data_IF_824193544031
#
_entry.id   IF_824193544031
#
_cell.length_a   1.000
_cell.length_b   1.000
_cell.length_c   1.000
_cell.angle_alpha   90.00
_cell.angle_beta   90.00
_cell.angle_gamma   90.00
#
_symmetry.space_group_name_H-M   'P 1'
#
loop_
_entity.id
_entity.type
_entity.pdbx_description
1 polymer ?
#
# COMPACT_ATOMS: atom_id res chain seq x y z
N UNK A 1 28.53 -18.74 7.63
CA UNK A 1 27.78 -18.78 6.19
C UNK A 1 26.98 -20.05 7.21
N UNK A 2 25.53 -19.51 7.42
CA UNK A 2 24.41 -20.43 7.61
C UNK A 2 24.26 -21.96 7.04
N UNK A 3 24.34 -22.66 7.81
CA UNK A 3 24.05 -23.80 7.43
C UNK A 3 22.78 -24.31 6.90
N UNK A 4 22.69 -24.96 6.11
CA UNK A 4 21.03 -25.68 5.73
C UNK A 4 20.00 -25.56 6.64
N UNK A 5 20.38 -26.35 7.55
CA UNK A 5 19.06 -26.39 8.88
C UNK A 5 19.32 -25.12 9.49
N UNK A 6 19.91 -24.38 9.89
CA UNK A 6 19.66 -23.26 10.21
C UNK A 6 19.01 -22.83 9.53
N UNK A 7 18.96 -22.31 8.01
CA UNK A 7 18.26 -21.57 7.37
C UNK A 7 16.61 -22.20 7.45
N UNK A 8 16.50 -23.30 7.28
CA UNK A 8 15.37 -24.17 7.52
C UNK A 8 14.99 -23.55 8.80
N UNK A 9 15.67 -23.82 10.27
CA UNK A 9 15.11 -23.18 11.75
C UNK A 9 14.73 -21.73 11.47
N UNK A 10 15.93 -21.03 10.78
CA UNK A 10 15.25 -19.50 10.48
C UNK A 10 13.89 -19.26 10.23
N UNK A 11 13.64 -20.21 8.93
CA UNK A 11 11.96 -20.12 8.69
C UNK A 11 11.40 -20.58 9.14
N UNK A 12 11.22 -21.80 9.93
CA UNK A 12 10.02 -22.32 11.29
C UNK A 12 9.86 -21.22 11.98
N UNK A 13 11.13 -20.50 12.50
CA UNK A 13 10.34 -19.43 13.48
C UNK A 13 9.77 -18.37 12.65
N UNK A 14 10.28 -17.76 11.38
CA UNK A 14 9.61 -16.61 11.06
C UNK A 14 7.83 -16.80 10.98
N UNK A 15 7.79 -17.91 10.75
CA UNK A 15 6.27 -18.73 10.80
C UNK A 15 5.47 -18.81 11.91
N UNK A 16 6.34 -18.45 12.97
CA UNK A 16 6.14 -19.06 14.00
C UNK A 16 5.65 -20.50 14.97
N UNK A 17 6.36 -21.40 14.13
CA UNK A 17 5.77 -23.04 14.07
C UNK A 17 6.55 -23.34 15.14
N UNK A 18 6.12 -24.50 15.69
CA UNK A 18 6.70 -25.08 16.58
C UNK A 18 7.66 -26.29 15.82
N UNK A 19 8.41 -27.16 16.34
CA UNK A 19 9.09 -28.14 15.07
C UNK A 19 8.57 -29.16 15.01
N UNK A 20 7.08 -29.47 15.97
CA UNK A 20 6.22 -30.71 15.67
C UNK A 20 5.61 -30.01 14.53
N UNK A 21 4.69 -28.48 14.67
CA UNK A 21 3.81 -28.14 13.28
C UNK A 21 4.55 -28.60 12.09
N UNK A 22 5.82 -28.11 11.74
CA UNK A 22 6.48 -27.85 10.63
C UNK A 22 6.98 -29.32 9.98
N UNK A 23 7.06 -30.48 10.89
CA UNK A 23 7.26 -31.85 11.01
C UNK A 23 6.14 -32.52 10.51
N UNK A 24 4.96 -32.24 11.21
CA UNK A 24 3.44 -32.72 10.52
C UNK A 24 3.04 -32.04 9.24
N UNK A 25 3.46 -30.73 8.66
CA UNK A 25 3.55 -30.10 7.68
C UNK A 25 4.19 -30.60 6.55
N UNK A 26 5.35 -31.32 7.01
CA UNK A 26 6.18 -32.19 5.75
C UNK A 26 5.92 -33.28 5.76
N UNK A 27 4.53 -34.20 6.90
CA UNK A 27 4.44 -35.80 6.83
C UNK A 27 5.68 -36.30 7.24
N UNK A 28 6.56 -35.71 7.98
CA UNK A 28 7.69 -36.60 9.37
C UNK A 28 7.29 -36.48 10.55
N UNK A 29 8.08 -37.25 11.24
CA UNK A 29 8.13 -37.16 12.79
C UNK A 29 8.85 -35.98 12.99
N UNK A 30 8.51 -35.32 14.15
CA UNK A 30 9.44 -34.21 14.98
C UNK A 30 10.69 -34.79 15.31
N UNK A 31 11.17 -35.90 15.22
CA UNK A 31 12.57 -35.88 15.30
C UNK A 31 13.09 -35.96 13.89
N UNK A 32 12.83 -36.50 12.74
CA UNK A 32 13.68 -35.99 11.86
C UNK A 32 13.64 -34.46 11.32
N UNK A 33 13.01 -33.51 11.61
CA UNK A 33 13.16 -32.40 11.94
C UNK A 33 13.96 -31.83 12.82
N UNK A 34 13.97 -31.89 13.60
CA UNK A 34 15.37 -32.25 14.73
C UNK A 34 16.51 -31.82 13.99
N UNK A 35 16.90 -33.50 13.41
CA UNK A 35 17.90 -33.91 12.53
C UNK A 35 18.40 -33.41 11.66
N UNK A 36 17.23 -33.06 10.70
CA UNK A 36 17.14 -31.71 9.51
C UNK A 36 17.70 -30.38 9.76
N UNK A 37 17.50 -29.95 10.72
CA UNK A 37 17.73 -28.60 11.72
C UNK A 37 19.23 -28.68 12.36
N UNK A 38 19.74 -29.72 12.52
CA UNK A 38 20.60 -29.69 13.29
C UNK A 38 22.02 -30.30 11.81
N UNK A 39 21.54 -30.56 10.62
CA UNK A 39 22.17 -30.91 9.55
C UNK A 39 22.64 -32.37 9.56
N UNK A 40 22.03 -33.47 10.54
CA UNK A 40 22.60 -34.63 10.24
C UNK A 40 21.77 -35.53 9.27
N UNK A 41 20.69 -35.01 8.69
CA UNK A 41 20.38 -35.61 7.37
C UNK A 41 19.77 -34.66 6.35
N UNK A 42 19.34 -34.87 5.59
CA UNK A 42 18.71 -33.87 4.67
C UNK A 42 17.48 -34.42 4.30
N UNK A 43 16.75 -33.52 3.94
CA UNK A 43 15.28 -33.83 3.61
C UNK A 43 14.97 -34.01 2.13
N UNK A 44 13.64 -34.88 1.96
CA UNK A 44 13.22 -34.80 0.27
C UNK A 44 12.90 -33.96 -0.11
N UNK A 45 12.53 -34.30 -1.41
CA UNK A 45 11.92 -33.32 -2.27
C UNK A 45 10.31 -33.22 -2.06
N UNK A 46 9.77 -34.62 -1.51
CA UNK A 46 8.55 -34.35 -0.94
C UNK A 46 8.35 -33.71 0.23
N UNK A 47 8.51 -33.79 1.01
CA UNK A 47 8.95 -32.79 2.80
C UNK A 47 9.45 -31.39 1.83
N UNK A 48 10.08 -31.05 1.22
CA UNK A 48 9.91 -29.61 0.59
C UNK A 48 8.77 -28.86 -0.35
N UNK A 49 8.44 -29.82 -0.75
CA UNK A 49 7.13 -29.51 -1.36
C UNK A 49 6.28 -28.58 -0.44
N UNK A 50 5.72 -30.37 0.23
CA UNK A 50 4.85 -30.03 1.84
C UNK A 50 4.66 -28.39 2.49
N UNK A 51 6.30 -28.75 2.47
CA UNK A 51 6.55 -26.96 3.48
C UNK A 51 6.63 -26.09 2.71
N UNK A 52 6.69 -26.04 1.19
CA UNK A 52 6.28 -24.71 0.64
C UNK A 52 5.10 -24.26 0.40
N UNK A 53 4.03 -24.93 0.40
CA UNK A 53 2.72 -25.10 0.25
C UNK A 53 2.17 -24.16 1.65
N UNK A 54 2.77 -24.58 3.08
CA UNK A 54 2.57 -23.86 4.42
C UNK A 54 3.43 -22.28 4.55
N UNK A 55 3.90 -21.94 3.17
CA UNK A 55 4.74 -20.41 2.85
C UNK A 55 6.26 -20.72 3.44
N UNK A 56 7.02 -21.79 3.80
CA UNK A 56 8.08 -21.70 3.70
C UNK A 56 8.91 -21.41 2.50
N UNK A 57 10.27 -20.52 2.36
CA UNK A 57 10.79 -19.97 1.37
C UNK A 57 12.05 -21.13 1.30
N UNK A 58 11.28 -21.92 0.26
CA UNK A 58 12.52 -23.23 -0.43
C UNK A 58 13.89 -22.21 -0.67
N UNK A 59 13.44 -21.10 -1.25
CA UNK A 59 14.97 -20.93 -2.21
C UNK A 59 15.92 -19.97 -1.24
N UNK A 60 15.22 -19.63 -0.13
CA UNK A 60 16.32 -19.38 0.99
C UNK A 60 17.12 -20.63 1.55
N UNK A 61 16.14 -21.60 1.87
CA UNK A 61 16.48 -22.66 2.65
C UNK A 61 17.45 -22.76 1.67
N UNK A 62 17.80 -23.17 0.58
CA UNK A 62 18.88 -24.26 -0.47
C UNK A 62 19.71 -22.99 -0.12
N UNK A 63 19.60 -21.38 -1.01
CA UNK A 63 20.71 -21.32 -1.52
C UNK A 63 21.18 -20.00 -0.39
N UNK A 64 20.39 -19.61 0.68
CA UNK A 64 20.39 -18.34 1.48
C UNK A 64 20.30 -17.28 1.08
N UNK A 65 19.83 -17.00 0.02
CA UNK A 65 19.39 -15.60 -0.55
C UNK A 65 18.08 -15.50 -0.54
N UNK A 66 17.18 -14.80 -0.07
CA UNK A 66 15.73 -14.61 0.24
C UNK A 66 15.06 -13.87 -1.32
N UNK A 67 14.22 -14.20 -1.73
CA UNK A 67 13.62 -14.07 -2.78
C UNK A 67 13.34 -12.17 -2.46
N UNK A 68 13.87 -11.36 -3.13
CA UNK A 68 12.82 -10.02 -2.87
C UNK A 68 12.10 -9.91 -3.58
N UNK A 69 11.14 -8.90 -3.22
CA UNK A 69 9.72 -8.41 -4.05
C UNK A 69 9.56 -8.35 -5.56
N UNK A 70 11.18 -7.63 -5.94
CA UNK A 70 11.21 -7.18 -7.32
C UNK A 70 11.81 -8.19 -8.04
N UNK A 71 12.40 -9.61 -7.61
CA UNK A 71 12.72 -10.85 -7.95
C UNK A 71 11.31 -11.65 -8.36
N UNK A 72 10.86 -11.60 -7.20
CA UNK A 72 9.34 -12.54 -6.82
C UNK A 72 8.07 -11.97 -8.09
N UNK A 73 8.17 -10.55 -8.35
CA UNK A 73 7.19 -9.97 -9.43
C UNK A 73 8.06 -10.04 -10.63
N UNK A 74 9.39 -10.69 -10.75
CA UNK A 74 9.84 -10.64 -12.19
C UNK A 74 9.89 -12.29 -12.70
N UNK A 75 9.77 -12.67 -11.79
CA UNK A 75 9.48 -14.36 -11.76
C UNK A 75 8.20 -15.00 -11.95
N UNK A 76 6.65 -14.12 -11.92
CA UNK A 76 5.88 -14.34 -11.75
C UNK A 76 5.19 -15.53 -10.84
N UNK A 77 6.26 -15.42 -10.07
CA UNK A 77 6.14 -16.32 -8.57
C UNK A 77 4.81 -15.60 -7.77
N UNK A 78 5.14 -14.41 -7.55
CA UNK A 78 3.71 -13.47 -6.56
C UNK A 78 2.59 -13.47 -7.48
N UNK A 79 1.76 -14.64 -7.25
CA UNK A 79 0.39 -14.19 -6.93
C UNK A 79 0.24 -13.32 -5.58
N UNK A 80 0.12 -12.22 -6.02
CA UNK A 80 -0.64 -11.86 -4.51
C UNK A 80 -2.30 -12.24 -4.74
N UNK A 81 -2.88 -12.56 -3.26
CA UNK A 81 -4.06 -12.80 -3.05
C UNK A 81 -4.84 -11.75 -3.81
N UNK A 82 -5.91 -11.93 -4.52
CA UNK A 82 -6.34 -11.49 -5.40
C UNK A 82 -6.82 -10.19 -5.24
N UNK A 83 -7.27 -10.22 -3.77
CA UNK A 83 -6.91 -8.54 -2.96
C UNK A 83 -5.95 -7.87 -3.14
N UNK A 84 -4.16 -8.05 -2.87
CA UNK A 84 -3.27 -7.35 -3.11
C UNK A 84 -3.03 -7.00 -4.45
N UNK A 85 -3.58 -7.43 -5.31
CA UNK A 85 -3.34 -7.91 -6.95
C UNK A 85 -3.94 -6.76 -7.20
N UNK A 86 -4.90 -6.55 -7.72
CA UNK A 86 -5.53 -5.38 -7.80
C UNK A 86 -4.83 -4.27 -7.28
N UNK A 87 -4.06 -4.15 -5.85
CA UNK A 87 -3.64 -2.49 -5.60
C UNK A 87 -2.20 -2.70 -6.07
N UNK A 88 -1.49 -3.66 -6.89
CA UNK A 88 -0.49 -3.59 -6.98
C UNK A 88 -0.69 -3.18 -9.00
N UNK A 89 -1.38 -3.86 -9.45
CA UNK A 89 -2.02 -3.29 -10.75
C UNK A 89 -2.70 -1.90 -10.48
N UNK A 90 -3.01 -1.29 -9.80
CA UNK A 90 -3.55 0.14 -9.80
C UNK A 90 -1.95 1.28 -8.82
N UNK A 91 -0.84 0.48 -8.52
CA UNK A 91 0.43 1.02 -8.81
C UNK A 91 0.86 0.54 -10.50
N UNK A 92 0.21 1.12 -11.08
CA UNK A 92 1.28 1.50 -12.47
C UNK A 92 2.08 2.60 -12.42
N UNK A 93 3.51 1.98 -13.07
CA UNK A 93 4.35 2.96 -13.50
C UNK A 93 3.41 3.67 -14.40
N UNK A 94 3.86 5.54 -13.90
CA UNK A 94 3.11 6.31 -14.57
C UNK A 94 3.72 6.32 -15.65
N UNK A 95 2.86 6.58 -17.11
CA UNK A 95 3.62 6.49 -18.53
C UNK A 95 2.02 5.68 -19.08
N UNK A 96 1.11 6.57 -19.34
CA UNK A 96 -0.14 6.88 -20.52
C UNK A 96 -1.16 7.61 -19.61
N UNK A 97 -1.13 8.74 -20.88
CA UNK A 97 -2.04 9.95 -20.78
C UNK A 97 -3.14 9.55 -21.87
N UNK A 98 -4.25 9.71 -21.41
CA UNK A 98 -5.85 9.68 -22.55
C UNK A 98 -5.97 7.82 -22.17
N UNK A 99 -7.35 7.65 -21.66
CA UNK A 99 -8.46 7.30 -22.10
C UNK A 99 -9.89 7.80 -21.26
N UNK A 100 -11.08 8.60 -22.14
CA UNK A 100 -12.20 8.68 -21.98
C UNK A 100 -13.24 7.95 -21.12
N UNK A 101 -13.29 7.89 -19.69
CA UNK A 101 -15.63 7.80 -19.94
C UNK A 101 -15.26 6.01 -19.20
N UNK A 102 -15.83 6.15 -17.70
CA UNK A 102 -17.09 5.52 -16.84
C UNK A 102 -17.35 3.41 -16.91
N UNK A 103 -17.80 2.93 -16.25
CA UNK A 103 -18.98 3.49 -15.14
C UNK A 103 -18.46 3.66 -13.48
N UNK A 104 -19.00 4.46 -12.92
CA UNK A 104 -19.73 4.42 -11.69
C UNK A 104 -19.84 3.12 -10.75
N UNK A 105 -19.16 2.53 -10.37
CA UNK A 105 -18.73 1.83 -9.17
C UNK A 105 -18.40 2.79 -7.83
N UNK A 106 -19.24 2.60 -6.99
CA UNK A 106 -18.74 3.13 -5.96
C UNK A 106 -18.13 2.20 -4.88
N UNK A 107 -16.91 1.68 -5.68
CA UNK A 107 -16.02 0.87 -4.39
C UNK A 107 -16.38 1.70 -3.48
N UNK A 108 -15.75 1.24 -1.62
CA UNK A 108 -15.57 2.25 -1.07
C UNK A 108 -14.33 3.06 -0.84
N UNK A 109 -14.41 4.49 -0.48
CA UNK A 109 -13.72 5.11 -1.11
C UNK A 109 -12.39 4.92 -0.83
N UNK A 110 -11.39 4.44 -1.70
CA UNK A 110 -10.13 3.90 -1.37
C UNK A 110 -9.23 4.98 -0.64
N UNK A 111 -9.33 5.25 0.39
CA UNK A 111 -8.88 6.71 1.37
C UNK A 111 -7.45 6.67 1.34
N UNK A 112 -7.10 6.50 0.08
CA UNK A 112 -5.34 6.97 -0.79
C UNK A 112 -4.71 7.67 0.35
N UNK A 113 -3.97 7.36 1.43
CA UNK A 113 -3.84 8.33 2.71
C UNK A 113 -3.30 9.53 1.48
N UNK A 114 -2.98 10.82 1.70
CA UNK A 114 -1.98 11.47 1.10
C UNK A 114 -0.79 11.52 1.78
N UNK A 115 0.58 11.84 1.68
CA UNK A 115 1.50 11.75 1.95
C UNK A 115 1.39 12.56 3.20
N UNK A 116 0.65 13.41 3.48
CA UNK A 116 0.71 14.29 5.21
C UNK A 116 -0.18 13.56 5.94
N UNK A 117 -1.05 12.85 5.59
CA UNK A 117 -2.10 12.09 5.98
C UNK A 117 -1.56 11.14 6.98
N UNK A 118 -0.19 10.44 5.67
CA UNK A 118 0.68 9.14 6.19
C UNK A 118 1.74 9.61 7.28
N UNK A 119 2.33 10.72 7.11
CA UNK A 119 2.93 11.27 7.94
C UNK A 119 2.38 11.49 9.37
N UNK A 120 1.31 12.13 9.44
CA UNK A 120 0.54 12.21 10.63
C UNK A 120 -0.09 10.97 11.28
N UNK A 121 0.03 9.81 10.84
CA UNK A 121 -0.49 8.75 11.08
C UNK A 121 0.78 7.89 11.45
N UNK A 122 1.76 7.87 11.14
CA UNK A 122 3.46 7.13 11.61
C UNK A 122 3.47 8.30 12.83
N UNK A 123 3.69 9.64 12.88
CA UNK A 123 3.96 10.31 14.18
C UNK A 123 3.16 9.86 15.12
N UNK A 124 1.71 9.59 14.65
CA UNK A 124 0.85 9.61 15.55
C UNK A 124 1.11 8.03 16.73
N UNK A 125 1.47 7.33 15.87
CA UNK A 125 1.95 5.60 16.00
C UNK A 125 2.93 5.48 17.03
N UNK A 126 4.03 6.29 17.12
CA UNK A 126 5.02 6.45 17.26
C UNK A 126 5.69 7.25 18.72
N UNK A 127 4.20 8.15 18.91
CA UNK A 127 4.08 8.55 19.92
C UNK A 127 3.99 8.34 21.40
N UNK A 128 4.73 8.49 22.20
CA UNK A 128 4.24 8.29 23.50
C UNK A 128 2.66 8.29 23.99
N UNK A 129 2.03 7.53 24.90
CA UNK A 129 0.33 7.60 25.29
C UNK A 129 -0.07 8.30 25.79
N UNK A 130 1.17 9.83 26.70
CA UNK A 130 0.58 10.75 27.10
C UNK A 130 0.46 11.60 25.91
N UNK A 131 1.21 12.04 24.70
CA UNK A 131 0.76 12.55 23.82
C UNK A 131 -0.05 12.36 23.05
N UNK A 132 -0.24 10.89 22.83
CA UNK A 132 -1.83 10.55 22.14
C UNK A 132 -3.01 10.74 22.73
N UNK A 133 -3.08 10.91 24.02
CA UNK A 133 -4.43 10.75 24.53
C UNK A 133 -4.18 12.45 24.60
N UNK A 134 -3.46 13.63 24.81
CA UNK A 134 -3.55 15.06 24.51
C UNK A 134 -4.29 15.59 23.23
N UNK A 135 -3.22 14.73 22.37
CA UNK A 135 -4.59 14.86 20.66
C UNK A 135 -5.61 14.46 20.53
N UNK A 136 -5.89 13.14 21.56
CA UNK A 136 -7.58 12.68 21.36
C UNK A 136 -8.30 13.56 21.97
N UNK A 137 -7.61 13.89 23.24
CA UNK A 137 -8.90 15.33 23.66
C UNK A 137 -9.18 16.34 23.22
N UNK A 138 -8.08 17.33 22.54
CA UNK A 138 -8.36 18.20 21.84
C UNK A 138 -9.17 17.47 20.57
N UNK A 139 -8.81 17.19 19.75
CA UNK A 139 -9.20 16.33 18.56
C UNK A 139 -11.08 16.01 19.31
N UNK A 140 -11.82 15.82 20.29
CA UNK A 140 -12.80 15.25 20.76
C UNK A 140 -13.29 16.71 21.64
N UNK A 141 -12.99 17.50 21.77
CA UNK A 141 -13.04 19.24 22.16
C UNK A 141 -13.29 19.91 21.33
N UNK A 142 -13.24 19.76 19.83
CA UNK A 142 -13.82 20.46 18.82
C UNK A 142 -15.13 19.89 18.55
N UNK A 143 -15.76 20.73 19.04
CA UNK A 143 -17.21 20.49 18.70
C UNK A 143 -17.35 21.02 17.49
N UNK A 144 -17.97 19.79 16.54
CA UNK A 144 -18.01 20.02 15.22
C UNK A 144 -19.58 20.36 14.33
N UNK A 145 -19.77 21.56 15.13
CA UNK A 145 -21.16 22.40 15.50
C UNK A 145 -21.39 23.46 14.59
N UNK A 146 -20.63 23.68 13.43
CA UNK A 146 -20.54 24.73 12.44
C UNK A 146 -20.70 24.46 11.26
N UNK A 147 -20.62 23.32 10.56
CA UNK A 147 -20.63 23.11 9.24
C UNK A 147 -21.22 22.35 8.34
N UNK A 148 -22.40 22.68 8.43
CA UNK A 148 -23.91 22.11 7.66
C UNK A 148 -23.27 22.48 5.86
N UNK A 149 -23.18 21.34 5.38
CA UNK A 149 -22.56 20.97 3.88
C UNK A 149 -22.64 22.34 3.01
N UNK A 150 -23.86 23.22 3.23
CA UNK A 150 -23.99 24.16 2.42
C UNK A 150 -23.23 25.87 1.97
N UNK A 151 -22.12 25.68 2.93
CA UNK A 151 -20.90 26.75 3.28
C UNK A 151 -19.64 26.86 2.26
N UNK A 152 -19.57 25.31 1.42
CA UNK A 152 -18.28 25.58 1.33
C UNK A 152 -18.52 26.84 -0.33
N UNK A 153 -18.12 27.53 -0.21
CA UNK A 153 -17.41 28.78 -0.91
C UNK A 153 -16.11 28.72 -0.93
N UNK A 154 -15.92 28.26 -2.57
CA UNK A 154 -14.14 28.46 -2.59
C UNK A 154 -13.90 29.95 -2.74
N UNK A 155 -12.67 29.79 -1.83
CA UNK A 155 -12.58 31.49 -1.46
C UNK A 155 -11.71 31.75 -2.69
N UNK A 156 -11.90 32.63 -3.32
CA UNK A 156 -11.31 33.36 -4.55
C UNK A 156 -9.55 33.59 -4.22
N UNK A 157 -8.89 32.82 -4.46
CA UNK A 157 -7.15 33.13 -4.32
C UNK A 157 -6.95 34.63 -5.08
N UNK A 158 -6.83 35.67 -3.67
CA UNK A 158 -6.45 36.72 -3.50
C UNK A 158 -4.63 36.27 -3.71
N UNK A 159 -4.16 36.37 -4.81
CA UNK A 159 -2.97 36.64 -5.52
C UNK A 159 -3.03 38.64 -4.94
N UNK A 160 -2.30 39.35 -4.09
CA UNK A 160 -1.96 40.40 -4.77
C UNK A 160 -1.16 40.79 -5.94
N UNK A 161 -1.36 40.89 -6.79
CA UNK A 161 -0.81 41.67 -8.03
C UNK A 161 -0.92 43.23 -7.99
N UNK A 162 0.23 43.46 -7.37
CA UNK A 162 0.83 45.33 -7.39
C UNK A 162 -0.05 45.33 -8.91
N UNK A 163 -0.68 46.82 -8.68
CA UNK A 163 -0.38 47.11 -10.13
C UNK A 163 -1.30 47.24 -11.31
N UNK A 164 -2.51 47.78 -11.45
CA UNK A 164 -2.25 49.01 -12.42
C UNK A 164 -4.02 49.55 -12.55
N UNK A 165 -3.95 51.05 -12.08
CA UNK A 165 -5.15 51.80 -12.52
C UNK A 165 -5.27 52.15 -13.89
N UNK A 166 -5.94 51.92 -14.77
CA UNK A 166 -5.71 52.45 -15.95
C UNK A 166 -7.17 53.15 -16.58
N UNK A 167 -6.98 54.78 -16.17
CA UNK A 167 -8.61 55.33 -16.38
C UNK A 167 -8.46 55.45 -17.67
N UNK A 168 -9.56 55.61 -18.44
CA UNK A 168 -9.71 55.96 -19.98
C UNK A 168 -11.34 55.89 -19.95
N UNK A 169 -11.55 57.04 -20.39
CA UNK A 169 -12.87 57.34 -21.21
C UNK A 169 -13.18 57.04 -22.34
N UNK A 170 -13.49 56.18 -22.60
CA UNK A 170 -13.75 55.61 -23.98
C UNK A 170 -14.00 54.05 -24.70
N UNK A 171 -15.69 54.08 -24.48
CA UNK A 171 -16.33 53.10 -25.23
C UNK A 171 -15.70 51.90 -25.90
N UNK A 172 -15.65 50.73 -25.69
CA UNK A 172 -16.36 50.15 -26.91
C UNK A 172 -16.31 48.47 -26.65
N UNK A 173 -17.28 47.65 -26.44
CA UNK A 173 -17.70 46.03 -26.10
C UNK A 173 -17.75 45.53 -27.58
N UNK A 174 -16.27 44.28 -27.05
CA UNK A 174 -16.62 43.61 -28.58
C UNK A 174 -17.37 42.56 -28.93
N UNK A 175 -18.55 42.98 -30.17
CA UNK A 175 -18.92 41.81 -30.84
C UNK A 175 -20.30 40.78 -29.75
N UNK A 176 -21.15 41.26 -30.32
CA UNK A 176 -22.73 40.20 -30.52
C UNK A 176 -23.29 40.29 -31.27
N UNK A 177 -22.48 40.66 -32.48
CA UNK A 177 -22.90 40.97 -33.82
C UNK A 177 -22.83 39.18 -34.56
N UNK A 178 -22.97 38.33 -34.95
CA UNK A 178 -23.48 36.81 -35.60
C UNK A 178 -24.89 37.13 -36.05
N UNK A 179 -25.41 37.47 -37.40
CA UNK A 179 -26.07 37.38 -38.35
C UNK A 179 -25.95 35.67 -38.79
N UNK A 180 -26.97 35.11 -38.39
CA UNK A 180 -27.49 33.90 -39.27
C UNK A 180 -28.34 34.09 -39.97
N UNK A 181 -28.70 33.52 -41.32
CA UNK A 181 -29.40 34.19 -42.32
C UNK A 181 -30.58 33.34 -42.75
N UNK A 182 -32.13 34.52 -43.41
CA UNK A 182 -32.77 33.94 -44.33
C UNK A 182 -33.41 32.73 -44.01
N UNK A 183 -34.82 33.09 -44.24
CA UNK A 183 -35.56 32.60 -45.03
C UNK A 183 -37.20 33.33 -44.60
#
# INVERSE_FOLDING_TARGET
MKTFGERLKSERIRLSLSQEELANAGGVKRGAQINYEKNERTPDSNYMSSIANIGVDIQYVLTGKRMTRAEAKRLGIFKPDAYVAQTIASIGDDDDESRDEEPFTMAPPTYRLNKDEWELIQRFRCADLKTKMEVMQLLLSVDMADKTTDDYKPESNENKSAGITVSGSGNRVAGRNYNERKK
#
